data_IF_479482655672
#
_entry.id   IF_479482655672
#
_cell.length_a   1.000
_cell.length_b   1.000
_cell.length_c   1.000
_cell.angle_alpha   90.00
_cell.angle_beta   90.00
_cell.angle_gamma   90.00
#
_symmetry.space_group_name_H-M   'P 1'
#
loop_
_entity.id
_entity.type
_entity.pdbx_description
1 polymer ?
#
# COMPACT_ATOMS: atom_id res chain seq x y z
N UNK A 1 12.34 23.75 -7.80
CA UNK A 1 11.70 22.59 -7.38
C UNK A 1 10.71 22.68 -6.84
N UNK A 2 9.50 22.20 -6.30
CA UNK A 2 8.02 22.45 -5.96
C UNK A 2 7.63 21.16 -5.16
N UNK A 3 7.65 21.06 -4.22
CA UNK A 3 7.33 19.91 -3.16
C UNK A 3 5.56 20.28 -3.48
N UNK A 4 4.38 19.06 -4.20
CA UNK A 4 3.55 18.90 -4.23
C UNK A 4 2.67 18.03 -3.26
N UNK A 5 2.51 18.61 -2.24
CA UNK A 5 1.62 17.68 -1.18
C UNK A 5 0.43 17.09 -1.35
N UNK A 6 0.54 16.14 -2.00
CA UNK A 6 -0.79 15.13 -1.48
C UNK A 6 -1.40 14.76 -0.59
N UNK A 7 -2.94 15.50 -0.11
CA UNK A 7 -3.59 14.81 1.36
C UNK A 7 -4.30 14.05 1.37
N UNK A 8 -4.09 12.84 0.27
CA UNK A 8 -4.92 11.65 0.55
C UNK A 8 -4.08 11.13 1.03
N UNK A 9 -3.44 11.36 2.39
CA UNK A 9 -2.17 10.15 2.94
C UNK A 9 -2.07 10.60 4.34
N UNK A 10 -3.23 10.94 5.19
CA UNK A 10 -3.21 10.94 6.71
C UNK A 10 -2.38 10.35 7.43
N UNK A 11 -1.52 11.70 7.80
CA UNK A 11 -0.62 11.70 8.88
C UNK A 11 0.55 11.92 8.65
N UNK A 12 1.07 11.98 7.62
CA UNK A 12 2.56 12.47 6.77
C UNK A 12 2.30 13.16 5.69
N UNK A 13 2.51 14.27 5.53
CA UNK A 13 2.47 15.13 4.30
C UNK A 13 3.24 14.17 2.81
N UNK A 14 2.99 14.19 1.86
CA UNK A 14 3.33 13.15 1.08
C UNK A 14 3.59 14.23 -0.14
N UNK A 15 3.94 13.83 -1.21
CA UNK A 15 3.87 15.01 -2.49
C UNK A 15 5.09 13.92 -3.53
N UNK A 16 4.96 14.73 -4.42
CA UNK A 16 5.80 14.49 -5.89
C UNK A 16 6.97 15.03 -5.74
N UNK A 17 8.66 14.77 -5.64
CA UNK A 17 9.84 15.32 -6.42
C UNK A 17 9.90 14.47 -7.20
N UNK A 18 9.93 15.82 -8.98
CA UNK A 18 11.25 15.18 -9.74
C UNK A 18 10.11 13.96 -10.15
N UNK A 19 9.33 13.55 -10.06
CA UNK A 19 8.59 12.27 -10.64
C UNK A 19 8.52 10.93 -8.88
N UNK A 20 9.44 11.49 -8.32
CA UNK A 20 9.40 10.68 -7.15
C UNK A 20 8.76 10.99 -6.01
N UNK A 21 8.26 10.10 -4.92
CA UNK A 21 7.00 10.00 -4.39
C UNK A 21 7.85 10.04 -3.11
N UNK A 22 7.80 10.93 -1.93
CA UNK A 22 8.31 11.63 -1.14
C UNK A 22 7.07 11.56 0.77
N UNK A 23 7.84 11.50 1.46
CA UNK A 23 7.20 11.85 2.50
C UNK A 23 8.00 13.07 3.19
N UNK A 24 6.85 13.81 3.81
CA UNK A 24 7.91 14.82 4.87
C UNK A 24 7.82 14.58 5.72
N UNK A 25 9.05 14.54 6.63
CA UNK A 25 8.74 14.92 8.32
C UNK A 25 8.36 15.95 8.71
N UNK A 26 7.83 16.16 9.97
CA UNK A 26 7.54 17.27 10.92
C UNK A 26 8.66 18.36 10.95
N UNK A 27 10.06 17.47 10.71
CA UNK A 27 11.12 18.85 10.87
C UNK A 27 11.44 19.37 9.21
N UNK A 28 10.49 19.01 8.32
CA UNK A 28 11.03 19.26 7.20
C UNK A 28 11.22 18.38 5.85
N UNK A 29 12.24 17.42 6.85
CA UNK A 29 12.89 16.65 5.89
C UNK A 29 11.99 16.22 4.36
N UNK A 30 12.11 15.88 3.87
CA UNK A 30 11.92 15.03 2.64
C UNK A 30 12.60 13.89 2.46
N UNK A 31 11.96 12.90 2.45
CA UNK A 31 12.55 11.00 2.17
C UNK A 31 11.70 10.36 1.25
N UNK A 32 12.43 9.32 0.50
CA UNK A 32 11.26 8.71 -0.40
C UNK A 32 10.26 7.93 0.29
N UNK A 33 9.12 8.00 -0.75
CA UNK A 33 7.82 7.35 0.42
C UNK A 33 7.91 5.89 0.28
N UNK A 34 8.39 5.08 -0.38
CA UNK A 34 8.91 3.48 -0.05
C UNK A 34 9.82 3.57 0.82
N UNK A 35 10.59 4.05 1.39
CA UNK A 35 11.56 4.25 2.60
C UNK A 35 10.46 4.46 3.80
N UNK A 36 9.48 4.61 4.43
CA UNK A 36 9.00 5.71 4.99
C UNK A 36 7.81 4.86 5.86
N UNK A 37 7.89 4.11 7.65
CA UNK A 37 7.24 3.66 8.10
C UNK A 37 6.03 4.26 8.13
N UNK A 38 5.62 5.42 7.57
CA UNK A 38 4.38 6.37 7.71
C UNK A 38 3.93 5.61 6.77
N UNK A 39 4.03 5.22 5.53
CA UNK A 39 3.56 4.36 4.30
C UNK A 39 2.21 3.02 4.74
N UNK A 40 2.47 2.63 5.91
CA UNK A 40 1.45 1.30 6.30
C UNK A 40 0.13 2.35 6.32
N UNK A 41 0.50 3.99 6.91
CA UNK A 41 -0.89 4.19 7.42
C UNK A 41 -1.92 4.21 6.48
N UNK A 42 -1.65 4.40 5.27
CA UNK A 42 -2.48 4.81 3.86
C UNK A 42 -2.94 3.40 3.84
N UNK A 43 -2.92 2.46 4.75
CA UNK A 43 -3.86 1.15 4.23
C UNK A 43 -4.92 1.26 5.01
N UNK A 44 -5.23 2.08 6.01
CA UNK A 44 -6.29 2.32 6.65
C UNK A 44 -7.34 3.19 5.52
N UNK A 45 -7.05 3.42 4.74
CA UNK A 45 -8.65 3.84 3.65
C UNK A 45 -8.40 3.16 2.50
N UNK A 46 -9.84 3.04 2.26
CA UNK A 46 -10.54 2.13 1.61
C UNK A 46 -9.81 1.95 -0.06
N UNK A 47 -9.16 1.11 -0.66
CA UNK A 47 -8.48 1.05 -1.75
C UNK A 47 -9.37 1.56 -2.70
N UNK A 48 -10.53 1.61 -2.95
CA UNK A 48 -11.40 2.42 -4.47
C UNK A 48 -11.54 3.65 -4.19
N UNK A 49 -11.69 4.43 -2.80
CA UNK A 49 -11.91 5.34 -2.49
C UNK A 49 -10.31 6.54 -2.46
N UNK A 50 -9.35 5.29 -1.69
CA UNK A 50 -7.68 5.86 -2.03
C UNK A 50 -7.14 6.46 -3.72
N UNK A 51 -7.60 5.53 -4.52
CA UNK A 51 -7.24 6.04 -6.34
C UNK A 51 -8.10 6.81 -6.21
N UNK A 52 -9.54 7.24 -6.33
CA UNK A 52 -10.09 8.49 -6.37
C UNK A 52 -10.03 9.62 -5.50
N UNK A 53 -9.71 9.86 -4.79
CA UNK A 53 -9.04 10.96 -4.11
C UNK A 53 -7.69 11.01 -4.91
N UNK A 54 -6.06 10.19 -5.07
CA UNK A 54 -5.75 10.61 -5.18
C UNK A 54 -5.72 11.00 -6.90
N UNK A 55 -6.17 10.47 -7.24
CA UNK A 55 -6.28 11.42 -8.76
C UNK A 55 -6.65 12.50 -8.87
N UNK A 56 -7.86 12.78 -8.10
CA UNK A 56 -8.53 14.25 -8.24
C UNK A 56 -7.42 15.11 -7.43
N UNK A 57 -6.71 14.60 -6.50
CA UNK A 57 -5.80 15.25 -5.97
C UNK A 57 -4.45 15.70 -7.27
N UNK A 58 -4.18 15.02 -7.62
CA UNK A 58 -3.12 15.05 -8.90
C UNK A 58 -3.68 16.15 -9.81
N UNK A 59 -4.85 16.00 -10.35
CA UNK A 59 -5.39 16.26 -11.22
C UNK A 59 -5.99 18.00 -10.88
N UNK A 60 -6.09 18.41 -9.88
CA UNK A 60 -6.10 19.48 -9.26
C UNK A 60 -4.52 20.36 -9.47
N UNK A 61 -3.38 19.87 -9.29
CA UNK A 61 -2.22 20.42 -9.40
C UNK A 61 -1.65 19.88 -10.52
N UNK A 62 -2.38 19.96 -11.71
CA UNK A 62 -2.18 19.51 -13.24
C UNK A 62 -0.70 18.66 -13.28
N UNK A 63 -0.96 17.62 -12.16
CA UNK A 63 0.29 16.26 -12.47
C UNK A 63 -0.67 15.08 -13.08
N UNK A 64 0.08 14.37 -14.40
CA UNK A 64 -0.19 13.56 -14.77
C UNK A 64 -0.54 12.54 -14.94
N UNK A 65 -1.58 11.12 -14.94
CA UNK A 65 -1.97 10.23 -14.20
C UNK A 65 -0.71 9.21 -14.68
N UNK A 66 0.19 9.42 -14.83
CA UNK A 66 1.54 8.11 -15.34
C UNK A 66 2.01 8.77 -13.20
N UNK A 67 1.76 9.74 -12.68
CA UNK A 67 2.25 9.57 -11.31
C UNK A 67 1.12 8.98 -10.24
N UNK A 68 -0.07 9.09 -10.37
CA UNK A 68 -0.77 7.77 -9.97
C UNK A 68 -0.31 6.47 -10.01
N UNK A 69 -0.35 5.90 -11.03
CA UNK A 69 0.29 4.67 -11.66
C UNK A 69 2.00 4.34 -10.89
N UNK A 70 3.01 5.21 -10.74
CA UNK A 70 3.82 5.20 -9.83
C UNK A 70 3.80 4.93 -8.59
N UNK A 71 2.84 5.35 -7.69
CA UNK A 71 2.92 5.41 -6.33
C UNK A 71 2.93 4.34 -5.84
N UNK A 72 3.86 4.13 -4.68
CA UNK A 72 4.31 2.90 -3.89
C UNK A 72 3.88 2.19 -3.25
N UNK A 73 2.61 1.60 -3.51
CA UNK A 73 1.01 0.54 -3.27
C UNK A 73 1.90 -0.22 -2.95
N UNK A 74 2.49 -1.20 -3.53
CA UNK A 74 3.54 -2.68 -3.15
C UNK A 74 4.36 -2.33 -1.97
N UNK A 75 5.03 -1.36 -1.92
CA UNK A 75 5.93 -1.16 -0.41
C UNK A 75 5.20 -0.98 0.79
N UNK A 76 3.80 -0.06 0.50
CA UNK A 76 2.88 -0.23 1.65
C UNK A 76 2.16 -1.74 1.97
N UNK A 77 2.03 -2.09 0.94
CA UNK A 77 1.02 -3.68 1.06
C UNK A 77 2.00 -4.29 2.01
N UNK A 78 3.11 -4.63 1.41
CA UNK A 78 4.18 -5.48 2.07
C UNK A 78 5.20 -5.11 2.97
N UNK A 79 5.02 -3.65 3.41
CA UNK A 79 5.06 -3.20 4.66
C UNK A 79 3.90 -3.43 5.92
N UNK A 80 2.47 -3.49 5.53
CA UNK A 80 1.36 -3.88 6.49
C UNK A 80 1.54 -5.44 6.49
N UNK A 81 1.38 -6.31 5.95
CA UNK A 81 1.88 -7.76 5.68
C UNK A 81 2.98 -8.34 6.95
N UNK A 82 3.79 -7.48 6.78
CA UNK A 82 5.10 -8.03 7.92
C UNK A 82 4.96 -6.94 9.20
N UNK A 83 4.07 -6.18 9.46
CA UNK A 83 4.01 -5.69 10.55
C UNK A 83 3.40 -6.11 11.40
N UNK A 84 3.97 -5.82 12.95
CA UNK A 84 3.87 -6.46 14.09
C UNK A 84 2.26 -6.74 14.51
N UNK A 85 1.50 -6.34 13.70
CA UNK A 85 0.37 -5.78 14.35
C UNK A 85 -0.50 -6.10 13.53
N UNK A 86 -1.75 -6.97 14.07
CA UNK A 86 -3.22 -7.52 13.47
C UNK A 86 -3.74 -6.92 12.86
N UNK A 87 -3.93 -5.42 13.22
CA UNK A 87 -4.01 -4.78 12.59
C UNK A 87 -4.39 -4.11 11.34
N UNK A 88 -2.83 -3.95 11.07
CA UNK A 88 -2.00 -2.92 9.95
C UNK A 88 -1.94 -4.16 9.24
N UNK A 89 -1.72 -5.58 9.23
CA UNK A 89 -1.73 -7.19 8.56
C UNK A 89 -3.50 -7.19 8.24
N UNK A 90 -4.61 -7.13 8.95
CA UNK A 90 -5.85 -7.18 8.65
C UNK A 90 -6.29 -6.03 7.43
N UNK A 91 -5.41 -4.73 7.26
CA UNK A 91 -5.49 -3.48 6.23
C UNK A 91 -4.86 -3.91 5.11
N UNK A 92 -3.75 -4.72 5.05
CA UNK A 92 -2.52 -5.00 4.17
C UNK A 92 -3.54 -6.35 3.29
N UNK A 93 -4.29 -7.02 3.94
CA UNK A 93 -5.00 -8.74 3.63
C UNK A 93 -6.13 -7.30 2.71
N UNK A 94 -6.59 -6.62 3.36
CA UNK A 94 -8.19 -6.07 2.21
C UNK A 94 -7.02 -5.31 1.44
N UNK A 95 -6.33 -4.75 1.40
CA UNK A 95 -5.62 -4.83 -0.14
C UNK A 95 -5.40 -5.54 -1.27
N UNK A 96 -4.66 -6.66 -0.73
CA UNK A 96 -4.43 -7.62 -1.43
C UNK A 96 -6.07 -8.06 -2.36
N UNK A 97 -6.51 -7.90 -1.27
CA UNK A 97 -7.70 -8.46 -1.94
C UNK A 97 -8.17 -8.01 -2.62
N UNK A 98 -8.29 -6.61 -2.60
CA UNK A 98 -9.42 -5.64 -3.43
C UNK A 98 -8.50 -5.34 -4.83
N UNK A 99 -7.22 -5.74 -4.94
CA UNK A 99 -6.35 -5.52 -6.05
C UNK A 99 -6.04 -6.54 -7.08
N UNK A 100 -5.78 -7.35 -6.51
CA UNK A 100 -5.47 -9.01 -6.94
C UNK A 100 -3.53 -8.90 -7.09
N UNK A 101 -2.88 -8.69 -5.71
CA UNK A 101 -1.64 -7.93 -5.81
C UNK A 101 -1.13 -9.61 -5.82
N UNK A 102 -1.32 -10.39 -5.99
CA UNK A 102 -0.97 -11.47 -4.88
C UNK A 102 0.45 -11.95 -5.42
N UNK A 103 0.81 -12.25 -6.65
CA UNK A 103 2.03 -12.38 -7.12
C UNK A 103 3.56 -11.99 -6.58
N UNK A 104 3.15 -10.77 -6.64
CA UNK A 104 4.46 -10.10 -5.29
C UNK A 104 4.50 -9.97 -3.68
N UNK A 105 3.41 -10.66 -3.71
CA UNK A 105 3.17 -10.58 -1.79
C UNK A 105 3.05 -12.21 -1.41
N UNK A 106 2.90 -12.97 -2.33
CA UNK A 106 3.10 -14.72 -2.12
C UNK A 106 3.93 -15.03 -0.85
N UNK A 107 5.07 -14.57 -0.70
CA UNK A 107 5.98 -14.79 0.34
C UNK A 107 5.72 -14.08 2.13
N UNK A 108 4.94 -13.16 1.76
CA UNK A 108 4.10 -12.62 2.90
C UNK A 108 3.30 -13.36 3.49
N UNK A 109 2.11 -13.67 2.28
CA UNK A 109 0.82 -14.75 2.72
C UNK A 109 1.10 -15.88 3.43
N UNK A 110 2.48 -16.91 2.81
CA UNK A 110 2.62 -17.81 3.24
C UNK A 110 3.40 -17.67 4.85
N UNK A 111 3.73 -16.68 4.96
CA UNK A 111 4.27 -16.42 6.35
C UNK A 111 3.64 -15.68 7.22
N UNK A 112 2.29 -15.48 6.71
CA UNK A 112 1.56 -14.86 7.73
C UNK A 112 0.32 -16.18 7.56
N UNK A 113 0.21 -17.21 6.61
CA UNK A 113 -0.58 -18.45 7.09
C UNK A 113 -0.30 -19.19 8.09
N UNK A 114 1.26 -19.26 8.46
CA UNK A 114 2.19 -20.14 9.27
C UNK A 114 2.21 -19.34 10.49
N UNK A 115 2.34 -18.14 10.90
CA UNK A 115 2.90 -17.09 11.47
C UNK A 115 1.90 -16.12 12.28
N UNK A 116 0.66 -16.06 11.01
CA UNK A 116 -0.44 -15.01 11.51
C UNK A 116 -0.57 -15.21 13.26
N UNK A 117 -0.83 -14.06 13.99
CA UNK A 117 -1.37 -14.42 15.21
C UNK A 117 -2.66 -15.19 15.91
N UNK A 118 -3.42 -14.53 14.69
CA UNK A 118 -5.14 -14.86 14.83
C UNK A 118 -5.17 -15.82 13.82
N UNK A 119 -6.32 -16.70 14.11
CA UNK A 119 -6.84 -17.85 13.57
C UNK A 119 -7.45 -17.26 11.99
N UNK A 120 -8.02 -15.89 12.59
CA UNK A 120 -8.57 -14.87 11.39
C UNK A 120 -7.45 -14.55 10.09
N UNK A 121 -6.86 -14.41 10.94
CA UNK A 121 -5.74 -13.67 9.65
C UNK A 121 -5.19 -14.85 9.33
N UNK A 122 -4.72 -16.09 9.96
CA UNK A 122 -4.01 -17.27 9.29
C UNK A 122 -5.10 -17.60 7.83
N UNK A 123 -6.15 -17.91 8.38
CA UNK A 123 -7.37 -18.12 6.76
C UNK A 123 -7.80 -17.17 6.62
N UNK A 124 -7.58 -15.76 6.64
CA UNK A 124 -8.01 -14.81 5.16
C UNK A 124 -6.84 -14.97 4.82
N UNK A 125 -5.41 -14.97 4.84
CA UNK A 125 -4.24 -15.22 4.17
C UNK A 125 -4.30 -16.29 3.30
N UNK A 126 -4.69 -17.54 3.80
CA UNK A 126 -4.52 -18.88 3.27
C UNK A 126 -5.72 -18.75 1.98
N UNK A 127 -6.29 -18.37 2.45
CA UNK A 127 -7.56 -17.87 1.38
C UNK A 127 -7.36 -17.30 0.29
N UNK A 128 -6.54 -16.32 0.02
CA UNK A 128 -5.75 -15.36 -0.48
C UNK A 128 -4.96 -16.27 -1.22
N UNK A 129 -3.91 -16.86 -0.66
CA UNK A 129 -2.82 -17.64 -0.99
C UNK A 129 -3.34 -18.60 -2.08
N UNK A 130 -4.20 -19.16 -2.05
CA UNK A 130 -4.88 -20.40 -2.81
C UNK A 130 -5.67 -19.63 -3.64
N UNK A 131 -6.70 -18.67 -3.87
CA UNK A 131 -6.87 -18.18 -4.90
C UNK A 131 -6.07 -17.88 -6.23
N UNK A 132 -4.74 -17.45 -5.66
CA UNK A 132 -4.00 -16.87 -6.53
C UNK A 132 -3.29 -18.43 -7.21
N UNK A 133 -2.59 -19.07 -6.45
CA UNK A 133 -1.74 -20.14 -6.31
C UNK A 133 -2.77 -21.18 -7.93
N UNK A 134 -4.18 -21.05 -7.33
CA UNK A 134 -4.80 -21.48 -8.90
C UNK A 134 -4.97 -20.68 -10.50
N UNK A 135 -4.26 -19.65 -10.07
CA UNK A 135 -4.42 -18.54 -11.38
C UNK A 135 -3.16 -18.85 -12.44
N UNK A 136 -2.29 -19.17 -11.22
CA UNK A 136 -1.26 -19.56 -11.89
C UNK A 136 -1.01 -20.74 -12.57
N UNK A 137 -1.97 -21.86 -12.22
CA UNK A 137 -1.63 -23.15 -12.36
C UNK A 137 -2.55 -23.33 -13.62
N UNK A 138 -3.35 -22.80 -14.02
CA UNK A 138 -4.65 -23.24 -15.48
C UNK A 138 -4.02 -22.49 -16.79
N UNK A 139 -3.29 -22.98 -17.37
CA UNK A 139 -3.05 -23.26 -18.59
C UNK A 139 -2.25 -22.00 -19.33
#
# INVERSE_FOLDING_TARGET
MSFHEVRALGGCPVGLLDGVWMAQSPDGTCRQLEASQSLVTLLEHEPATFWDTLASDLDTRNLDAPAAASFPLMASVRMGLNWPSEYWQGHALRWVAALGLSNDVIPELERLVTEGRTQHLRHRARKLARCYQVKDGTA
#
